data_IF_148407763793
#
_entry.id   IF_148407763793
#
_cell.length_a   1.000
_cell.length_b   1.000
_cell.length_c   1.000
_cell.angle_alpha   90.00
_cell.angle_beta   90.00
_cell.angle_gamma   90.00
#
_symmetry.space_group_name_H-M   'P 1'
#
loop_
_entity.id
_entity.type
_entity.pdbx_description
1 polymer ?
#
# COMPACT_ATOMS: atom_id res chain seq x y z
N UNK A 1 30.04 29.85 24.45
CA UNK A 1 29.55 29.37 22.95
C UNK A 1 28.83 27.69 23.35
N UNK A 2 27.38 28.01 23.37
CA UNK A 2 26.88 26.79 23.83
C UNK A 2 26.77 25.94 22.41
N UNK A 3 27.20 24.93 21.74
CA UNK A 3 26.78 24.16 20.74
C UNK A 3 24.93 23.33 21.03
N UNK A 4 24.49 23.58 20.74
CA UNK A 4 22.94 23.20 20.29
C UNK A 4 23.41 21.65 19.82
N UNK A 5 23.61 20.48 20.36
CA UNK A 5 23.32 19.10 20.27
C UNK A 5 22.06 18.42 19.62
N UNK A 6 21.11 19.11 18.92
CA UNK A 6 19.82 19.29 18.65
C UNK A 6 20.53 17.33 17.35
N UNK A 7 21.03 16.47 17.90
CA UNK A 7 21.12 15.60 17.72
C UNK A 7 19.48 15.65 16.48
N UNK A 8 19.33 15.81 15.45
CA UNK A 8 18.18 15.85 14.03
C UNK A 8 18.11 14.26 14.23
N UNK A 9 17.28 13.91 15.24
CA UNK A 9 16.56 12.03 14.82
C UNK A 9 15.83 12.07 13.85
N UNK A 10 16.34 11.82 12.68
CA UNK A 10 15.65 10.99 11.05
C UNK A 10 14.75 10.36 11.60
N UNK A 11 13.28 11.25 11.45
CA UNK A 11 11.95 10.36 11.72
C UNK A 11 12.21 9.23 10.50
N UNK A 12 11.96 8.28 10.81
CA UNK A 12 11.74 7.08 10.09
C UNK A 12 10.16 7.37 9.16
N UNK A 13 10.27 7.43 7.58
CA UNK A 13 9.43 7.78 6.71
C UNK A 13 8.72 6.43 5.95
N UNK A 14 7.27 6.12 6.03
CA UNK A 14 6.75 4.92 5.77
C UNK A 14 5.74 5.48 4.39
N UNK A 15 6.57 4.78 3.40
CA UNK A 15 5.26 4.43 2.08
C UNK A 15 4.11 3.69 2.11
N UNK A 16 2.84 4.34 2.32
CA UNK A 16 1.56 3.21 2.11
C UNK A 16 1.02 2.94 0.73
N UNK A 17 1.02 1.76 -0.31
CA UNK A 17 0.61 2.06 -0.77
C UNK A 17 -0.72 1.27 -1.14
N UNK A 18 -1.66 1.67 -1.66
CA UNK A 18 -3.00 1.38 -1.40
C UNK A 18 -3.87 0.66 -3.02
N UNK A 19 -4.05 -0.40 -2.93
CA UNK A 19 -4.63 -0.64 -4.41
C UNK A 19 -6.64 -0.41 -3.70
N UNK A 20 -7.24 0.64 -4.13
CA UNK A 20 -8.93 0.65 -4.40
C UNK A 20 -9.80 0.39 -5.15
N UNK A 21 -10.81 -0.39 -4.65
CA UNK A 21 -11.67 -0.51 -6.18
C UNK A 21 -13.61 -0.67 -5.60
N UNK A 22 -13.53 -0.27 -4.17
CA UNK A 22 -14.63 -0.40 -3.79
C UNK A 22 -14.86 -0.17 -2.29
N UNK A 23 -15.78 -0.30 -1.86
CA UNK A 23 -15.79 -0.14 -0.23
C UNK A 23 -15.24 1.64 0.02
N UNK A 24 -15.70 2.75 -0.43
CA UNK A 24 -14.72 3.64 -0.54
C UNK A 24 -14.42 4.45 1.33
N UNK A 25 -16.02 3.85 2.26
CA UNK A 25 -16.58 4.53 3.27
C UNK A 25 -14.87 3.78 4.12
N UNK A 26 -14.82 2.20 4.30
CA UNK A 26 -13.82 2.11 4.39
C UNK A 26 -12.44 2.49 4.09
N UNK A 27 -12.06 2.79 2.96
CA UNK A 27 -10.94 3.25 2.59
C UNK A 27 -10.96 4.58 3.19
N UNK A 28 -11.96 5.40 3.75
CA UNK A 28 -11.85 7.32 4.27
C UNK A 28 -11.17 6.68 5.66
N UNK A 29 -11.65 5.49 6.42
CA UNK A 29 -11.60 5.24 7.35
C UNK A 29 -9.79 5.18 7.80
N UNK A 30 -9.24 3.92 6.84
CA UNK A 30 -8.05 3.78 6.27
C UNK A 30 -7.30 5.21 6.67
N UNK A 31 -7.48 5.74 5.51
CA UNK A 31 -7.03 7.14 5.25
C UNK A 31 -6.46 8.20 6.34
N UNK A 32 -8.09 8.10 7.06
CA UNK A 32 -7.81 8.78 8.23
C UNK A 32 -6.98 8.06 9.56
N UNK A 33 -6.50 6.85 9.60
CA UNK A 33 -6.26 6.16 10.34
C UNK A 33 -4.53 6.21 10.37
N UNK A 34 -4.05 6.76 8.99
CA UNK A 34 -2.61 6.67 8.46
C UNK A 34 -2.36 7.79 8.05
N UNK A 35 -3.25 9.11 8.58
CA UNK A 35 -3.36 10.41 8.87
C UNK A 35 -1.99 10.57 9.17
N UNK A 36 -0.66 10.50 9.01
CA UNK A 36 0.74 11.00 10.21
C UNK A 36 1.84 11.70 8.92
N UNK A 37 2.53 12.80 9.98
CA UNK A 37 3.35 13.00 9.75
C UNK A 37 4.46 12.37 8.87
N UNK A 38 4.62 11.63 9.41
CA UNK A 38 5.73 10.39 9.05
C UNK A 38 5.29 9.59 7.80
N UNK A 39 4.34 9.92 7.64
CA UNK A 39 3.54 9.12 6.56
C UNK A 39 3.50 9.99 4.81
N UNK A 40 3.68 8.66 4.09
CA UNK A 40 3.17 9.21 2.65
C UNK A 40 2.06 8.08 2.08
N UNK A 41 1.27 8.50 1.36
CA UNK A 41 0.22 7.29 1.11
C UNK A 41 0.00 8.12 -0.82
N UNK A 42 0.43 6.77 -1.16
CA UNK A 42 -0.18 6.23 -2.65
C UNK A 42 -1.04 5.86 -3.07
N UNK A 43 -1.67 6.09 -3.55
CA UNK A 43 -3.62 5.57 -3.94
C UNK A 43 -3.75 5.54 -5.19
N UNK A 44 -4.01 3.86 -5.52
CA UNK A 44 -4.55 3.97 -6.96
C UNK A 44 -6.09 3.37 -6.81
N UNK A 45 -6.51 3.74 -7.52
CA UNK A 45 -7.90 3.38 -7.77
C UNK A 45 -8.00 2.93 -9.05
N UNK A 46 -8.91 1.26 -9.24
CA UNK A 46 -9.42 0.98 -10.08
C UNK A 46 -9.83 1.84 -11.63
N UNK A 47 -9.63 1.67 -12.66
CA UNK A 47 -9.83 2.43 -13.96
C UNK A 47 -11.28 2.23 -13.80
N UNK A 48 -12.20 1.22 -13.89
CA UNK A 48 -13.10 1.00 -13.52
C UNK A 48 -14.60 1.76 -12.66
N UNK A 49 -14.03 2.23 -11.88
CA UNK A 49 -14.34 3.07 -10.81
C UNK A 49 -14.55 4.48 -11.63
N UNK A 50 -16.21 5.15 -11.10
CA UNK A 50 -16.42 6.45 -11.72
C UNK A 50 -15.84 7.20 -10.35
N UNK A 51 -15.05 8.32 -10.44
CA UNK A 51 -14.44 8.68 -9.48
C UNK A 51 -15.65 10.30 -8.77
N UNK A 52 -16.75 10.90 -9.81
CA UNK A 52 -17.38 11.65 -9.60
C UNK A 52 -17.04 12.47 -8.51
N UNK A 53 -18.37 12.79 -7.69
CA UNK A 53 -18.18 13.18 -6.61
C UNK A 53 -17.53 12.56 -5.22
N UNK A 54 -16.81 11.48 -5.44
CA UNK A 54 -16.38 10.65 -4.15
C UNK A 54 -14.94 11.34 -4.30
N UNK A 55 -14.49 12.52 -4.98
CA UNK A 55 -12.96 12.73 -4.91
C UNK A 55 -13.07 13.94 -3.68
N UNK A 56 -13.76 14.73 -3.70
CA UNK A 56 -13.22 16.33 -2.63
C UNK A 56 -13.53 15.81 -0.96
N UNK A 57 -14.37 14.84 -1.00
CA UNK A 57 -14.40 14.51 0.36
C UNK A 57 -13.40 13.37 1.24
N UNK A 58 -13.52 12.24 -0.18
CA UNK A 58 -12.21 11.35 0.30
C UNK A 58 -10.68 11.51 0.73
N UNK A 59 -10.46 12.64 -0.10
CA UNK A 59 -8.74 12.94 0.04
C UNK A 59 -8.20 14.38 1.08
N UNK A 60 -9.03 14.53 1.87
CA UNK A 60 -8.82 15.43 2.85
C UNK A 60 -7.68 14.84 4.17
N UNK A 61 -6.25 14.77 4.20
CA UNK A 61 -5.59 14.66 4.98
C UNK A 61 -5.12 15.82 5.92
N UNK A 62 -4.82 15.81 7.09
CA UNK A 62 -4.34 16.69 8.15
C UNK A 62 -2.93 17.19 7.92
N UNK A 63 -2.04 15.78 8.06
CA UNK A 63 -0.73 15.54 8.46
C UNK A 63 -0.10 14.43 7.23
N UNK A 64 -0.57 13.60 6.54
CA UNK A 64 0.34 12.55 5.58
C UNK A 64 0.12 13.45 4.39
N UNK A 65 1.18 13.09 3.55
CA UNK A 65 0.90 13.75 2.00
C UNK A 65 0.03 12.56 1.11
N UNK A 66 -0.93 12.77 0.39
CA UNK A 66 -1.76 11.78 0.00
C UNK A 66 -1.13 12.13 -1.74
N UNK A 67 -0.84 10.85 -2.20
CA UNK A 67 -0.62 11.14 -3.50
C UNK A 67 -1.40 9.89 -4.32
N UNK A 68 -2.68 10.70 -5.24
CA UNK A 68 -3.70 9.74 -5.80
C UNK A 68 -2.94 9.64 -7.18
N UNK A 69 -2.67 8.25 -7.71
CA UNK A 69 -2.22 8.02 -9.12
C UNK A 69 -2.98 8.75 -10.25
N UNK A 70 -2.67 9.70 -11.14
CA UNK A 70 -3.24 9.60 -12.45
C UNK A 70 -3.77 8.47 -13.68
N UNK A 71 -2.49 7.86 -13.36
CA UNK A 71 -1.87 5.98 -14.30
C UNK A 71 -3.36 5.48 -13.51
N UNK A 72 -4.52 5.07 -14.04
CA UNK A 72 -5.24 4.06 -13.85
C UNK A 72 -5.20 2.74 -14.22
N UNK A 73 -5.39 1.54 -14.05
CA UNK A 73 -5.24 0.45 -14.49
C UNK A 73 -6.23 -0.39 -14.16
N UNK A 74 -6.82 -1.00 -15.34
CA UNK A 74 -7.95 -1.96 -15.17
C UNK A 74 -7.63 -3.05 -14.60
N UNK A 75 -7.71 -3.34 -13.19
CA UNK A 75 -7.09 -4.69 -12.31
C UNK A 75 -8.29 -5.43 -12.33
N UNK A 76 -7.81 -6.24 -12.46
CA UNK A 76 -8.70 -8.14 -12.59
C UNK A 76 -8.22 -8.91 -11.85
N UNK A 77 -8.99 -9.31 -11.02
CA UNK A 77 -8.86 -10.56 -9.72
C UNK A 77 -8.07 -11.66 -10.22
N UNK A 78 -6.98 -12.24 -10.08
CA UNK A 78 -6.20 -13.27 -11.11
C UNK A 78 -4.82 -13.11 -11.98
N UNK A 79 -5.41 -11.70 -12.46
CA UNK A 79 -4.34 -11.26 -13.74
C UNK A 79 -3.53 -10.64 -13.23
N UNK A 80 -2.45 -10.48 -14.00
CA UNK A 80 -1.09 -9.52 -13.93
C UNK A 80 -1.17 -8.37 -13.78
N UNK A 81 -2.45 -7.90 -14.01
CA UNK A 81 -2.75 -6.70 -13.51
C UNK A 81 -3.02 -6.54 -12.01
N UNK A 82 -2.84 -6.90 -10.76
CA UNK A 82 -2.48 -6.57 -9.93
C UNK A 82 -1.31 -6.54 -9.87
N UNK A 83 -0.70 -6.96 -10.14
CA UNK A 83 1.07 -7.27 -10.05
C UNK A 83 1.63 -5.89 -10.65
N UNK A 84 1.10 -5.61 -11.50
CA UNK A 84 1.34 -4.10 -12.77
C UNK A 84 0.99 -2.88 -11.70
N UNK A 85 -0.21 -3.22 -11.13
CA UNK A 85 -0.95 -1.95 -10.26
C UNK A 85 0.05 -1.33 -8.84
N UNK A 86 0.67 -2.61 -8.42
CA UNK A 86 1.45 -2.60 -7.19
C UNK A 86 3.08 -2.15 -7.66
N UNK A 87 3.37 -2.77 -9.32
CA UNK A 87 4.06 -2.25 -9.12
C UNK A 87 4.42 -0.47 -9.95
N UNK A 88 3.54 -0.42 -10.40
CA UNK A 88 3.48 1.43 -10.04
C UNK A 88 3.28 1.91 -9.12
N UNK A 89 2.48 1.88 -7.93
CA UNK A 89 2.69 1.96 -6.62
C UNK A 89 4.20 2.55 -6.06
N UNK A 90 5.03 1.14 -6.23
CA UNK A 90 5.88 1.24 -5.64
C UNK A 90 7.15 2.07 -6.45
N UNK A 91 7.14 1.88 -7.43
CA UNK A 91 7.72 2.78 -8.71
C UNK A 91 7.46 4.52 -8.50
N UNK A 92 6.20 4.57 -8.24
CA UNK A 92 5.73 6.16 -8.00
C UNK A 92 6.29 6.60 -6.70
N UNK A 93 6.55 6.06 -5.83
CA UNK A 93 6.59 6.22 -4.08
C UNK A 93 8.27 5.74 -4.50
N UNK A 94 8.55 5.08 -5.03
CA UNK A 94 10.12 5.45 -5.29
C UNK A 94 11.09 6.50 -5.14
N UNK A 95 10.47 7.04 -6.57
CA UNK A 95 10.84 8.07 -7.20
C UNK A 95 10.87 9.69 -6.48
N UNK A 96 9.86 9.54 -5.23
CA UNK A 96 9.63 10.23 -4.05
C UNK A 96 10.31 10.33 -2.76
N UNK A 97 11.05 9.33 -2.46
CA UNK A 97 11.62 8.52 -1.33
C UNK A 97 12.70 9.62 -1.14
N UNK A 98 13.48 9.08 -0.34
CA UNK A 98 13.66 7.90 0.35
C UNK A 98 12.59 7.34 1.40
N UNK A 99 12.13 6.21 1.29
CA UNK A 99 11.58 5.73 2.75
C UNK A 99 11.84 4.62 3.55
N UNK A 100 12.01 4.42 4.68
CA UNK A 100 12.78 2.95 5.17
C UNK A 100 11.09 2.06 5.24
N UNK A 101 10.22 2.12 5.18
CA UNK A 101 9.33 0.99 4.92
C UNK A 101 8.47 1.50 3.64
N UNK A 102 8.35 0.51 2.99
CA UNK A 102 6.92 1.04 1.77
C UNK A 102 6.12 -0.77 2.51
N UNK A 103 4.67 -0.29 2.67
CA UNK A 103 3.71 -1.20 2.92
C UNK A 103 2.46 -1.42 1.82
N UNK A 104 2.16 -2.40 1.44
CA UNK A 104 1.20 -2.60 0.09
C UNK A 104 0.10 -2.91 1.34
N UNK A 105 -1.28 -2.42 0.63
CA UNK A 105 -2.23 -2.59 1.23
C UNK A 105 -3.29 -2.70 0.02
N UNK A 106 -4.70 -3.33 0.76
CA UNK A 106 -5.84 -2.85 0.13
C UNK A 106 -6.58 -1.57 0.77
N UNK A 107 -7.38 -1.27 -0.20
CA UNK A 107 -8.47 -0.15 0.25
C UNK A 107 -9.84 -0.56 1.44
N UNK A 108 -9.52 -1.82 1.68
CA UNK A 108 -10.31 -2.27 2.81
C UNK A 108 -9.65 -2.55 4.20
N UNK A 109 -8.47 -3.08 4.11
CA UNK A 109 -7.32 -2.95 5.57
C UNK A 109 -7.43 -1.77 6.24
N UNK A 110 -7.42 -2.09 7.19
CA UNK A 110 -7.31 -1.30 8.48
C UNK A 110 -6.52 -1.75 9.21
N UNK A 111 -5.21 -0.82 9.87
CA UNK A 111 -4.60 -0.84 10.95
C UNK A 111 -5.25 -1.19 12.41
N UNK A 112 -4.54 -2.62 12.57
CA UNK A 112 -4.83 -2.82 14.52
C UNK A 112 -4.22 -2.16 14.91
N UNK A 113 -3.25 -1.01 15.37
CA UNK A 113 -2.45 -0.48 15.98
C UNK A 113 -2.18 1.36 15.85
N UNK A 114 -1.95 1.89 16.75
CA UNK A 114 -1.70 3.21 16.67
C UNK A 114 -0.40 3.45 15.61
N UNK A 115 -0.39 4.43 15.02
CA UNK A 115 0.76 5.13 14.19
C UNK A 115 2.29 4.86 15.16
N UNK A 116 2.22 5.60 16.42
CA UNK A 116 3.32 5.41 17.25
C UNK A 116 3.78 3.92 17.26
N UNK A 117 2.42 2.87 17.46
CA UNK A 117 3.03 1.89 17.67
C UNK A 117 3.40 1.39 16.41
N UNK A 118 3.41 1.47 15.16
CA UNK A 118 3.18 0.77 13.75
C UNK A 118 5.11 1.51 13.62
N UNK A 119 4.99 2.92 13.94
CA UNK A 119 6.53 3.11 13.58
C UNK A 119 7.59 2.91 14.57
N UNK A 120 6.70 2.75 15.83
CA UNK A 120 8.14 1.97 17.20
C UNK A 120 8.43 0.42 17.18
N UNK A 121 7.25 -0.20 16.75
CA UNK A 121 8.12 -1.65 15.83
C UNK A 121 8.97 -1.90 14.65
N UNK A 122 8.45 -1.12 13.72
CA UNK A 122 9.38 -1.19 12.70
C UNK A 122 11.02 0.04 13.23
N UNK A 123 10.70 0.97 13.46
CA UNK A 123 12.28 1.31 14.40
C UNK A 123 13.46 0.07 15.09
N UNK A 124 12.27 -0.41 15.71
CA UNK A 124 12.88 -1.59 16.59
C UNK A 124 13.72 -2.70 15.62
N UNK A 125 12.34 -3.09 14.48
CA UNK A 125 13.03 -3.93 13.61
C UNK A 125 13.91 -3.71 12.45
N UNK A 126 14.42 -2.05 12.45
CA UNK A 126 15.71 -1.53 11.18
C UNK A 126 16.55 -3.07 10.93
N UNK A 127 16.05 -2.83 9.73
CA UNK A 127 16.40 -3.68 8.66
C UNK A 127 16.39 -5.11 8.34
N UNK A 128 15.02 -5.81 8.99
CA UNK A 128 13.79 -6.82 8.78
C UNK A 128 13.05 -6.29 7.61
N UNK A 129 12.71 -7.27 6.95
CA UNK A 129 11.61 -7.52 5.78
C UNK A 129 10.74 -8.07 5.93
N UNK A 130 9.67 -8.04 5.69
CA UNK A 130 8.41 -8.14 6.49
C UNK A 130 7.45 -9.02 5.45
N UNK A 131 8.09 -10.15 4.80
CA UNK A 131 7.43 -10.66 3.58
C UNK A 131 7.02 -12.09 4.32
N UNK A 132 4.85 -12.05 4.29
CA UNK A 132 4.89 -13.66 4.81
C UNK A 132 5.13 -14.36 3.74
N UNK A 133 5.24 -15.24 4.05
CA UNK A 133 5.30 -17.22 3.53
C UNK A 133 4.75 -18.16 4.10
N UNK A 134 3.95 -18.95 3.25
CA UNK A 134 3.21 -19.99 3.81
C UNK A 134 3.66 -20.70 3.49
N UNK A 135 4.16 -21.88 4.33
CA UNK A 135 4.90 -23.24 4.11
C UNK A 135 4.17 -24.36 4.61
N UNK A 136 4.22 -25.74 3.51
CA UNK A 136 3.60 -27.17 4.35
C UNK A 136 2.88 -27.78 2.71
N UNK A 137 2.19 -28.83 2.61
CA UNK A 137 1.71 -29.78 1.89
C UNK A 137 0.55 -29.17 1.21
N UNK A 138 -0.07 -27.95 1.36
CA UNK A 138 -1.51 -27.65 1.42
C UNK A 138 -1.09 -26.88 -0.01
N UNK A 139 -0.10 -25.53 0.84
CA UNK A 139 0.47 -24.50 -0.04
C UNK A 139 0.89 -25.08 -1.14
N UNK A 140 1.45 -26.42 -0.93
CA UNK A 140 2.83 -26.72 -2.24
C UNK A 140 2.22 -27.05 -3.25
N UNK A 141 0.82 -27.42 -3.06
CA UNK A 141 -0.79 -28.26 -3.82
C UNK A 141 -0.99 -26.85 -4.57
N UNK A 142 -1.36 -25.84 -4.14
CA UNK A 142 -1.80 -24.61 -4.43
C UNK A 142 -1.05 -23.58 -5.13
N UNK A 143 0.19 -23.70 -5.11
CA UNK A 143 1.22 -23.28 -5.93
C UNK A 143 1.61 -24.06 -7.17
N UNK A 144 1.39 -25.41 -7.01
CA UNK A 144 1.80 -26.17 -8.25
C UNK A 144 0.39 -25.84 -8.93
N UNK A 145 -0.83 -25.50 -8.80
CA UNK A 145 -2.21 -24.90 -9.49
C UNK A 145 -2.22 -24.03 -9.86
N UNK A 146 -1.44 -22.91 -9.09
CA UNK A 146 -1.54 -21.28 -9.42
C UNK A 146 -0.58 -20.52 -10.10
N UNK A 147 0.84 -21.79 -9.95
CA UNK A 147 2.32 -21.13 -10.17
C UNK A 147 2.39 -21.29 -11.16
N UNK A 148 2.92 -22.66 -10.91
CA UNK A 148 3.68 -23.79 -12.17
C UNK A 148 3.09 -24.23 -12.91
N UNK A 149 1.59 -23.88 -13.56
CA UNK A 149 0.75 -24.15 -14.67
C UNK A 149 0.57 -22.61 -15.38
N UNK A 150 0.73 -22.51 -16.77
CA UNK A 150 0.18 -21.05 -18.12
C UNK A 150 -1.26 -21.50 -17.61
N UNK A 151 -2.10 -20.70 -17.51
CA UNK A 151 -3.25 -20.02 -17.36
C UNK A 151 -3.67 -19.44 -18.49
N UNK A 152 -3.99 -20.34 -19.47
CA UNK A 152 -4.26 -19.33 -20.73
C UNK A 152 -5.55 -18.22 -20.67
N UNK A 153 -5.98 -17.49 -20.57
CA UNK A 153 -7.20 -16.25 -20.89
C UNK A 153 -7.68 -16.42 -19.65
N UNK A 154 -6.44 -16.20 -18.34
CA UNK A 154 -6.98 -15.79 -17.24
C UNK A 154 -8.17 -14.69 -17.58
N UNK A 155 -7.68 -13.40 -18.52
CA UNK A 155 -8.85 -12.35 -18.28
C UNK A 155 -10.02 -12.38 -18.74
N UNK A 156 -10.52 -13.51 -19.36
CA UNK A 156 -11.63 -13.47 -19.64
C UNK A 156 -12.21 -15.18 -19.33
N UNK A 157 -11.74 -15.68 -18.54
CA UNK A 157 -12.43 -16.27 -17.56
C UNK A 157 -12.57 -15.86 -16.14
N UNK A 158 -13.72 -16.18 -14.99
CA UNK A 158 -13.75 -15.63 -13.35
C UNK A 158 -13.64 -17.14 -12.92
N UNK A 159 -12.39 -16.82 -12.75
CA UNK A 159 -11.60 -18.67 -11.73
C UNK A 159 -11.84 -18.64 -10.60
#
# INVERSE_FOLDING_TARGET
MRMNLFNDVKLMRHAFLILAHNEFQILRILLSMLDDERNDIYLHIDKKVVLGSLEQDLFRLAKARLFVLEQRLDVRWGDISVVKAELLLLETASMKGPYDYYHLLSGVDLPIKSQDYIHHFFEKNKGYEFVPYSCGEANLKDLERKVFKYHLFCRYYKI
#
